data_IF_048072829790
#
_entry.id   IF_048072829790
#
_cell.length_a   1.000
_cell.length_b   1.000
_cell.length_c   1.000
_cell.angle_alpha   90.00
_cell.angle_beta   90.00
_cell.angle_gamma   90.00
#
_symmetry.space_group_name_H-M   'P 1'
#
loop_
_entity.id
_entity.type
_entity.pdbx_description
1 polymer ?
#
# COMPACT_ATOMS: atom_id res chain seq x y z
N UNK A 1 15.25 12.88 11.64
CA UNK A 1 14.29 11.85 12.23
C UNK A 1 13.43 11.60 11.52
N UNK A 2 13.98 10.18 10.86
CA UNK A 2 13.20 9.28 10.15
C UNK A 2 11.84 9.44 9.99
N UNK A 3 10.81 9.68 8.88
CA UNK A 3 9.66 9.39 8.96
C UNK A 3 9.17 7.87 8.17
N UNK A 4 8.44 7.83 8.59
CA UNK A 4 7.52 6.22 8.11
C UNK A 4 6.46 6.58 7.32
N UNK A 5 5.69 6.39 5.93
CA UNK A 5 4.72 6.26 5.55
C UNK A 5 4.19 5.11 4.99
N UNK A 6 2.69 5.14 5.43
CA UNK A 6 2.32 3.34 5.02
C UNK A 6 1.68 4.10 4.40
N UNK A 7 1.54 3.28 2.96
CA UNK A 7 0.75 3.95 1.77
C UNK A 7 -0.01 2.51 0.79
N UNK A 8 -0.72 2.43 0.61
CA UNK A 8 -1.41 1.23 -0.15
C UNK A 8 -2.28 1.74 -1.11
N UNK A 9 -2.37 0.90 -2.21
CA UNK A 9 -2.80 1.31 -3.37
C UNK A 9 -2.58 0.03 -4.71
N UNK A 10 -4.42 -0.37 -4.95
CA UNK A 10 -4.26 -1.69 -5.62
C UNK A 10 -4.78 -1.78 -7.03
N UNK A 11 -4.32 -0.46 -7.85
CA UNK A 11 -4.85 -0.49 -9.21
C UNK A 11 -3.58 0.25 -9.69
N UNK A 12 -3.70 0.21 -10.89
CA UNK A 12 -2.61 0.79 -12.45
C UNK A 12 -3.00 2.43 -11.97
N UNK A 13 -3.61 2.49 -11.81
CA UNK A 13 -4.59 4.40 -11.49
C UNK A 13 -3.99 5.05 -10.54
N UNK A 14 -4.35 3.47 -9.58
CA UNK A 14 -3.40 4.27 -7.84
C UNK A 14 -2.39 4.03 -7.63
N UNK A 15 -1.46 3.31 -8.72
CA UNK A 15 0.03 3.13 -8.36
C UNK A 15 0.37 4.41 -9.50
N UNK A 16 -0.22 4.99 -10.36
CA UNK A 16 0.54 5.78 -10.69
C UNK A 16 0.14 7.20 -9.89
N UNK A 17 -0.96 7.74 -9.55
CA UNK A 17 -1.08 7.83 -8.74
C UNK A 17 -0.66 8.93 -7.29
N UNK A 18 -0.47 7.34 -6.90
CA UNK A 18 0.49 7.24 -5.80
C UNK A 18 1.55 7.68 -6.00
N UNK A 19 2.57 6.94 -7.15
CA UNK A 19 3.91 7.27 -7.20
C UNK A 19 3.98 8.66 -7.74
N UNK A 20 3.57 9.43 -7.78
CA UNK A 20 3.87 11.31 -8.10
C UNK A 20 3.18 11.97 -6.27
N UNK A 21 2.76 11.44 -5.08
CA UNK A 21 2.77 11.51 -4.57
C UNK A 21 3.90 11.26 -3.41
N UNK A 22 4.08 10.10 -3.87
CA UNK A 22 5.55 10.17 -3.09
C UNK A 22 6.67 10.83 -3.62
N UNK A 23 6.81 11.00 -4.76
CA UNK A 23 7.90 11.76 -5.39
C UNK A 23 7.65 13.21 -5.12
N UNK A 24 6.30 13.70 -4.78
CA UNK A 24 6.22 15.14 -4.33
C UNK A 24 6.97 15.32 -2.58
N UNK A 25 6.38 14.20 -1.96
CA UNK A 25 6.48 14.17 -0.73
C UNK A 25 7.95 14.02 -0.38
N UNK A 26 8.83 13.19 -0.93
CA UNK A 26 10.14 12.91 -0.73
C UNK A 26 11.31 14.25 -1.58
N UNK A 27 10.41 15.06 -2.29
CA UNK A 27 11.02 16.50 -2.46
C UNK A 27 11.23 16.98 -1.47
N UNK A 28 9.87 17.19 -0.51
CA UNK A 28 10.06 18.21 0.42
C UNK A 28 10.20 17.49 1.75
N UNK A 29 10.58 16.44 1.79
CA UNK A 29 10.70 15.34 3.13
C UNK A 29 11.68 14.42 2.25
N UNK A 30 13.10 14.56 2.28
CA UNK A 30 13.74 13.43 1.63
C UNK A 30 13.87 12.31 2.56
N UNK A 31 13.99 12.76 3.85
CA UNK A 31 13.63 11.20 5.12
C UNK A 31 12.75 10.58 5.08
N UNK A 32 11.71 10.86 4.42
CA UNK A 32 10.44 10.36 4.24
C UNK A 32 10.85 8.75 3.92
N UNK A 33 10.20 7.60 4.52
CA UNK A 33 10.61 6.08 3.99
C UNK A 33 9.06 5.65 3.84
N UNK A 34 8.91 5.32 2.42
CA UNK A 34 7.61 4.73 1.81
C UNK A 34 7.57 2.86 2.31
N UNK A 35 6.48 2.45 2.85
CA UNK A 35 6.43 0.90 2.86
C UNK A 35 4.67 0.62 2.73
N UNK A 36 4.63 -0.56 1.75
CA UNK A 36 3.08 -1.10 1.88
C UNK A 36 2.90 -1.96 0.78
N UNK A 37 2.03 -1.33 0.09
CA UNK A 37 1.03 -2.29 -0.71
C UNK A 37 1.21 -1.47 -2.02
N UNK A 38 1.62 -1.76 -3.10
CA UNK A 38 1.76 -1.07 -4.74
C UNK A 38 2.30 -1.25 -5.43
N UNK A 39 2.46 -1.08 -6.56
CA UNK A 39 2.53 -1.71 -8.09
C UNK A 39 4.13 -1.33 -8.25
N UNK A 40 4.55 -1.44 -9.66
CA UNK A 40 6.00 -1.22 -10.21
C UNK A 40 6.29 0.75 -10.22
N UNK A 41 5.02 1.28 -10.47
CA UNK A 41 5.23 3.17 -10.62
C UNK A 41 5.96 3.39 -8.94
N UNK A 42 5.39 2.65 -7.97
CA UNK A 42 5.43 3.39 -6.60
C UNK A 42 6.78 2.76 -6.52
N UNK A 43 7.36 1.95 -6.56
CA UNK A 43 8.45 1.54 -6.41
C UNK A 43 9.23 2.09 -7.05
N UNK A 44 9.39 2.42 -8.85
CA UNK A 44 10.03 3.37 -9.00
C UNK A 44 10.33 4.58 -8.41
N UNK A 45 9.49 5.09 -7.43
CA UNK A 45 9.06 6.47 -6.62
C UNK A 45 9.83 6.08 -6.15
N UNK A 46 10.45 5.00 -5.35
CA UNK A 46 11.26 4.98 -4.31
C UNK A 46 10.38 4.61 -2.89
N UNK A 47 9.32 3.23 -3.26
CA UNK A 47 8.70 2.58 -2.29
C UNK A 47 9.33 1.47 -1.60
N UNK A 48 9.41 0.93 -0.68
CA UNK A 48 9.31 -0.55 -0.27
C UNK A 48 7.74 -0.89 -0.32
N UNK A 49 8.14 -1.81 -1.32
CA UNK A 49 6.64 -2.33 -1.56
C UNK A 49 6.62 -4.07 -0.75
N UNK A 50 6.28 -3.82 0.10
CA UNK A 50 6.28 -5.22 1.05
C UNK A 50 5.40 -6.11 0.28
N UNK A 51 4.07 -5.82 -0.25
CA UNK A 51 2.93 -5.96 -0.94
C UNK A 51 3.16 -5.62 -2.36
N UNK A 52 2.99 -6.77 -3.35
CA UNK A 52 2.29 -6.32 -4.52
C UNK A 52 1.31 -6.22 -5.01
N UNK A 53 0.74 -5.14 -5.92
CA UNK A 53 -0.56 -5.18 -5.71
C UNK A 53 -1.67 -6.50 -7.20
N UNK A 54 -0.13 -7.11 -7.17
CA UNK A 54 -0.90 -8.06 -7.85
C UNK A 54 -1.15 -9.10 -7.36
N UNK A 55 -1.25 -9.36 -6.00
CA UNK A 55 -1.52 -10.52 -4.95
C UNK A 55 -3.11 -10.01 -4.79
N UNK A 56 -3.22 -9.46 -4.91
CA UNK A 56 -4.79 -8.79 -4.72
C UNK A 56 -5.90 -8.46 -6.18
N UNK A 57 -5.09 -8.39 -7.15
CA UNK A 57 -5.02 -8.30 -8.26
C UNK A 57 -4.80 -9.12 -9.19
N UNK A 58 -5.77 -10.51 -8.93
CA UNK A 58 -6.01 -11.29 -9.92
C UNK A 58 -6.46 -11.40 -11.63
N UNK A 59 -5.58 -11.09 -12.40
CA UNK A 59 -6.09 -10.85 -13.62
C UNK A 59 -6.43 -12.32 -13.81
N UNK A 60 -7.44 -12.40 -14.94
CA UNK A 60 -7.80 -13.65 -15.72
C UNK A 60 -7.69 -14.64 -14.93
N UNK A 61 -8.10 -15.05 -13.88
CA UNK A 61 -8.26 -16.23 -12.91
C UNK A 61 -9.53 -16.13 -12.64
N UNK A 62 -10.17 -17.47 -12.38
CA UNK A 62 -11.07 -17.83 -12.13
C UNK A 62 -11.91 -18.04 -10.96
N UNK A 63 -10.61 -18.47 -10.03
CA UNK A 63 -10.97 -18.71 -8.53
C UNK A 63 -11.21 -17.67 -7.74
N UNK A 64 -12.42 -17.32 -7.72
CA UNK A 64 -12.93 -16.52 -6.46
C UNK A 64 -12.57 -16.76 -5.02
N UNK A 65 -12.37 -18.05 -4.64
CA UNK A 65 -11.74 -18.44 -3.39
C UNK A 65 -10.18 -17.83 -3.23
N UNK A 66 -9.36 -18.47 -4.67
CA UNK A 66 -7.86 -17.57 -4.36
C UNK A 66 -7.60 -16.30 -4.62
N UNK A 67 -8.56 -15.68 -5.19
CA UNK A 67 -8.82 -14.12 -5.15
C UNK A 67 -8.98 -13.70 -3.92
N UNK A 68 -9.98 -14.11 -2.78
CA UNK A 68 -10.43 -13.68 -1.48
C UNK A 68 -9.17 -14.19 -0.45
N UNK A 69 -8.45 -15.30 -0.71
CA UNK A 69 -7.27 -15.83 0.38
C UNK A 69 -6.25 -14.67 0.13
N UNK A 70 -5.94 -14.03 -1.23
CA UNK A 70 -5.09 -13.26 -1.42
C UNK A 70 -5.28 -12.24 -0.92
N UNK A 71 -6.43 -11.76 -0.88
CA UNK A 71 -6.69 -10.44 -0.25
C UNK A 71 -6.74 -10.20 1.18
N UNK A 72 -7.25 -11.07 1.50
CA UNK A 72 -7.16 -11.58 2.89
C UNK A 72 -5.77 -11.32 3.69
N UNK A 73 -4.55 -12.37 2.82
CA UNK A 73 -3.26 -12.57 3.05
C UNK A 73 -2.42 -11.49 3.13
N UNK A 74 -3.45 -10.24 2.59
CA UNK A 74 -2.55 -8.90 2.21
C UNK A 74 -3.17 -8.20 3.33
N UNK A 75 -4.25 -8.35 3.84
CA UNK A 75 -4.77 -7.09 5.08
C UNK A 75 -4.30 -7.61 6.19
N UNK A 76 -4.09 -9.06 6.35
CA UNK A 76 -3.66 -9.33 7.87
C UNK A 76 -1.80 -8.85 7.64
N UNK A 77 -1.19 -9.27 6.50
CA UNK A 77 0.05 -8.32 6.34
C UNK A 77 0.70 -7.03 6.68
N UNK A 78 -0.61 -5.98 6.01
CA UNK A 78 -0.75 -4.61 6.00
C UNK A 78 -0.83 -4.10 7.59
N UNK A 79 -1.92 -5.08 8.25
CA UNK A 79 -2.17 -5.03 10.02
C UNK A 79 -0.69 -5.12 10.37
N UNK A 80 -0.24 -6.18 10.58
CA UNK A 80 0.59 -6.32 10.89
C UNK A 80 2.24 -5.45 11.06
N UNK A 81 2.44 -4.95 9.84
CA UNK A 81 2.87 -3.70 9.38
C UNK A 81 2.70 -2.47 10.52
N UNK A 82 1.43 -1.92 10.38
CA UNK A 82 0.94 -0.80 11.48
C UNK A 82 1.31 -0.99 12.46
N UNK A 83 1.12 -2.76 12.91
CA UNK A 83 1.81 -2.81 14.42
C UNK A 83 2.94 -2.51 14.73
N UNK A 84 3.23 -3.30 13.65
CA UNK A 84 5.27 -3.32 13.75
C UNK A 84 6.00 -2.11 13.83
N UNK A 85 5.53 -1.54 12.72
CA UNK A 85 5.97 0.13 12.47
C UNK A 85 5.85 1.53 12.91
N UNK A 86 4.64 0.72 13.14
CA UNK A 86 3.69 2.36 13.67
C UNK A 86 3.91 3.45 13.11
N UNK A 87 3.40 3.75 11.59
CA UNK A 87 3.98 4.63 10.77
C UNK A 87 3.25 6.02 11.49
N UNK A 88 3.91 6.89 11.19
CA UNK A 88 3.60 8.22 11.43
C UNK A 88 2.43 8.99 10.44
N UNK A 89 2.33 8.66 8.89
CA UNK A 89 0.96 8.50 8.18
C UNK A 89 0.53 7.38 7.35
N UNK A 90 -0.92 6.88 7.50
CA UNK A 90 -1.30 6.10 6.19
C UNK A 90 -1.46 6.69 5.38
N UNK A 91 -1.74 6.63 4.20
CA UNK A 91 -2.36 7.07 2.64
C UNK A 91 -2.94 6.26 1.70
N UNK A 92 -4.41 5.98 1.96
CA UNK A 92 -4.92 5.37 1.18
C UNK A 92 -5.09 5.33 -0.33
N UNK A 93 -5.08 5.26 -1.42
CA UNK A 93 -5.35 5.43 -3.03
C UNK A 93 -6.42 4.10 -3.12
N UNK A 94 -7.62 4.86 -3.58
CA UNK A 94 -8.72 3.56 -4.06
C UNK A 94 -8.74 2.43 -2.83
N UNK A 95 -9.36 1.57 -3.22
CA UNK A 95 -9.71 0.00 -2.91
C UNK A 95 -10.58 0.43 -1.46
N UNK A 96 -11.78 1.23 -2.27
CA UNK A 96 -12.50 1.68 -0.39
C UNK A 96 -12.65 0.92 0.78
N UNK A 97 -13.09 -0.22 0.26
CA UNK A 97 -13.57 -1.33 1.81
C UNK A 97 -12.30 -1.85 2.27
N UNK A 98 -11.23 -2.39 1.39
CA UNK A 98 -9.61 -2.42 2.36
C UNK A 98 -9.52 -1.31 2.72
N UNK A 99 -9.45 -0.45 2.43
CA UNK A 99 -8.51 0.85 2.43
C UNK A 99 -9.08 1.57 3.97
N UNK A 100 -10.13 1.61 4.30
CA UNK A 100 -11.48 2.06 5.29
C UNK A 100 -11.14 1.10 6.34
N UNK A 101 -11.34 -0.31 6.21
CA UNK A 101 -11.12 -1.11 7.31
C UNK A 101 -9.12 -0.98 7.96
N UNK A 102 -8.41 -0.76 7.03
CA UNK A 102 -7.27 -0.74 7.40
C UNK A 102 -6.78 0.46 8.25
N UNK A 103 -7.80 1.58 7.76
CA UNK A 103 -7.65 2.89 7.95
C UNK A 103 -8.04 3.00 9.53
N UNK A 104 -9.23 2.53 9.63
CA UNK A 104 -9.39 2.03 11.34
C UNK A 104 -8.98 1.49 12.30
N UNK A 105 -8.40 0.58 12.03
CA UNK A 105 -7.11 -0.32 12.85
C UNK A 105 -6.27 0.38 12.73
N UNK A 106 -5.49 1.56 12.36
CA UNK A 106 -4.32 2.41 11.81
C UNK A 106 -4.98 3.14 13.43
N UNK A 107 -5.73 3.75 12.95
CA UNK A 107 -6.43 4.85 14.16
C UNK A 107 -5.55 4.14 16.10
#
# INVERSE_FOLDING_TARGET
>A
MRKTVLIAAGEASADRHASAVIRAVRALVPEAAFVGLGGPEMKSAGMDAVYSMEEISIMGFTEVASRIFGILRVYRGMKRLIRELRPDLFIAVDLPDFNMRLASYAK
#
